data_IF_476078408247
#
_entry.id   IF_476078408247
#
_cell.length_a   1.000
_cell.length_b   1.000
_cell.length_c   1.000
_cell.angle_alpha   90.00
_cell.angle_beta   90.00
_cell.angle_gamma   90.00
#
_symmetry.space_group_name_H-M   'P 1'
#
loop_
_entity.id
_entity.type
_entity.pdbx_description
1 polymer ?
2 non-polymer ?
3 non-polymer ?
4 non-polymer ?
5 water ?
#
# COMPACT_ATOMS: atom_id res chain seq x y z
N UNK A 16 20.47 18.90 -2.54
CA UNK A 16 19.89 17.73 -3.24
C UNK A 16 20.06 17.81 -4.74
N UNK A 17 20.38 16.69 -5.35
CA UNK A 17 20.36 16.60 -6.80
C UNK A 17 18.94 16.83 -7.31
N UNK A 18 18.84 17.08 -8.62
CA UNK A 18 17.54 17.21 -9.26
C UNK A 18 16.72 15.94 -9.08
N UNK A 19 17.38 14.78 -9.19
CA UNK A 19 16.68 13.52 -9.00
C UNK A 19 16.17 13.39 -7.57
N UNK A 20 17.01 13.70 -6.57
CA UNK A 20 16.55 13.64 -5.19
C UNK A 20 15.36 14.57 -4.98
N UNK A 21 15.41 15.79 -5.54
CA UNK A 21 14.29 16.71 -5.40
C UNK A 21 13.03 16.18 -6.07
N UNK A 22 13.16 15.47 -7.20
CA UNK A 22 11.95 14.93 -7.84
C UNK A 22 11.34 13.83 -6.99
N UNK A 23 12.17 12.97 -6.39
CA UNK A 23 11.66 11.95 -5.47
C UNK A 23 10.93 12.58 -4.31
N UNK A 24 11.52 13.65 -3.74
CA UNK A 24 10.86 14.31 -2.63
C UNK A 24 9.51 14.84 -3.05
N UNK A 25 9.44 15.51 -4.21
CA UNK A 25 8.17 16.05 -4.67
C UNK A 25 7.16 14.93 -4.85
N UNK A 26 7.60 13.81 -5.43
CA UNK A 26 6.67 12.72 -5.73
C UNK A 26 6.04 12.19 -4.45
N UNK A 27 6.84 12.07 -3.38
CA UNK A 27 6.30 11.63 -2.11
C UNK A 27 5.31 12.62 -1.53
N UNK A 28 5.61 13.92 -1.62
CA UNK A 28 4.68 14.93 -1.14
C UNK A 28 3.38 14.92 -1.93
N UNK A 29 3.47 14.79 -3.26
CA UNK A 29 2.28 14.72 -4.09
C UNK A 29 1.42 13.53 -3.74
N UNK A 30 2.03 12.36 -3.55
CA UNK A 30 1.29 11.16 -3.16
C UNK A 30 0.63 11.37 -1.81
N UNK A 31 1.34 12.03 -0.88
CA UNK A 31 0.77 12.30 0.44
C UNK A 31 -0.46 13.19 0.30
N UNK A 32 -0.39 14.22 -0.56
CA UNK A 32 -1.54 15.12 -0.74
C UNK A 32 -2.78 14.35 -1.23
N UNK A 33 -2.58 13.42 -2.15
CA UNK A 33 -3.71 12.63 -2.65
C UNK A 33 -4.29 11.72 -1.56
N UNK A 34 -3.42 11.06 -0.78
CA UNK A 34 -3.88 10.24 0.35
C UNK A 34 -4.72 11.10 1.29
N UNK A 35 -4.21 12.29 1.66
CA UNK A 35 -4.99 13.16 2.51
C UNK A 35 -6.33 13.50 1.90
N UNK A 36 -6.36 13.81 0.59
CA UNK A 36 -7.62 14.15 -0.04
C UNK A 36 -8.59 12.98 -0.01
N UNK A 37 -8.09 11.78 -0.22
CA UNK A 37 -8.99 10.61 -0.20
C UNK A 37 -9.55 10.42 1.22
N UNK A 38 -8.69 10.54 2.22
CA UNK A 38 -9.14 10.30 3.58
C UNK A 38 -10.17 11.35 3.98
N UNK A 39 -10.03 12.56 3.45
CA UNK A 39 -10.99 13.61 3.76
C UNK A 39 -12.33 13.41 3.04
N UNK A 40 -12.42 12.47 2.10
CA UNK A 40 -13.63 12.22 1.32
C UNK A 40 -14.28 10.89 1.69
N UNK A 41 -14.13 10.44 2.93
CA UNK A 41 -14.57 9.10 3.33
C UNK A 41 -16.08 8.91 3.12
N UNK A 42 -16.84 9.97 3.28
CA UNK A 42 -18.27 9.90 3.04
C UNK A 42 -18.60 9.52 1.61
N UNK A 43 -17.69 9.77 0.67
CA UNK A 43 -17.87 9.46 -0.74
C UNK A 43 -17.25 8.12 -1.16
N UNK A 44 -16.65 7.36 -0.24
CA UNK A 44 -16.17 6.03 -0.59
C UNK A 44 -17.33 5.13 -0.92
N UNK A 45 -17.15 4.27 -1.91
CA UNK A 45 -18.21 3.39 -2.35
C UNK A 45 -17.91 2.00 -1.87
N UNK A 46 -18.83 1.43 -1.09
CA UNK A 46 -18.61 0.08 -0.60
C UNK A 46 -18.50 -0.88 -1.78
N UNK A 47 -17.51 -1.78 -1.70
CA UNK A 47 -17.32 -2.85 -2.69
C UNK A 47 -17.51 -4.25 -2.13
N UNK A 48 -16.79 -4.61 -1.04
CA UNK A 48 -16.81 -5.95 -0.54
C UNK A 48 -16.36 -5.96 0.92
N UNK A 49 -16.89 -6.93 1.68
CA UNK A 49 -16.35 -7.14 2.99
C UNK A 49 -16.22 -8.62 3.23
N UNK A 50 -15.72 -8.96 4.38
CA UNK A 50 -15.54 -10.38 4.71
C UNK A 50 -16.02 -10.61 6.11
N UNK A 51 -15.84 -11.84 6.57
CA UNK A 51 -16.41 -12.28 7.84
C UNK A 51 -15.68 -11.68 9.04
N UNK A 52 -14.50 -11.06 8.85
CA UNK A 52 -13.78 -10.33 9.87
C UNK A 52 -14.15 -8.86 9.96
N UNK A 53 -15.09 -8.42 9.11
CA UNK A 53 -15.41 -7.00 9.02
C UNK A 53 -14.41 -6.16 8.27
N UNK A 54 -13.40 -6.75 7.66
CA UNK A 54 -12.57 -5.98 6.74
C UNK A 54 -13.47 -5.47 5.63
N UNK A 55 -13.29 -4.20 5.26
CA UNK A 55 -14.14 -3.56 4.28
C UNK A 55 -13.27 -2.95 3.20
N UNK A 56 -13.60 -3.25 1.97
CA UNK A 56 -12.95 -2.66 0.79
C UNK A 56 -13.91 -1.72 0.10
N UNK A 57 -13.45 -0.52 -0.19
CA UNK A 57 -14.20 0.51 -0.87
C UNK A 57 -13.49 0.86 -2.16
N UNK A 58 -14.16 1.63 -3.02
CA UNK A 58 -13.50 2.31 -4.12
C UNK A 58 -13.82 3.80 -4.10
N UNK A 59 -12.96 4.56 -4.78
CA UNK A 59 -13.17 5.98 -5.02
C UNK A 59 -12.54 6.30 -6.36
N UNK A 60 -13.17 7.20 -7.12
CA UNK A 60 -12.65 7.60 -8.43
C UNK A 60 -11.83 8.85 -8.20
N UNK A 61 -10.56 8.78 -8.58
CA UNK A 61 -9.58 9.85 -8.40
C UNK A 61 -9.11 10.36 -9.76
N UNK A 62 -8.88 11.66 -9.94
CA UNK A 62 -8.49 12.17 -11.27
C UNK A 62 -7.20 11.56 -11.76
N UNK A 63 -7.17 11.32 -13.07
CA UNK A 63 -6.01 10.80 -13.81
C UNK A 63 -5.78 9.33 -13.55
N UNK A 64 -5.64 8.94 -12.28
CA UNK A 64 -5.33 7.58 -11.92
C UNK A 64 -6.56 6.71 -11.80
N UNK A 65 -7.73 7.35 -11.75
CA UNK A 65 -8.97 6.66 -11.80
C UNK A 65 -9.23 5.94 -10.51
N UNK A 66 -9.68 4.73 -10.71
CA UNK A 66 -10.31 3.95 -9.66
C UNK A 66 -9.27 3.47 -8.65
N UNK A 67 -9.56 3.70 -7.38
CA UNK A 67 -8.64 3.46 -6.28
C UNK A 67 -9.36 2.62 -5.22
N UNK A 68 -8.73 1.55 -4.79
CA UNK A 68 -9.30 0.67 -3.78
C UNK A 68 -8.86 1.16 -2.40
N UNK A 69 -9.72 0.93 -1.41
CA UNK A 69 -9.41 1.34 -0.03
C UNK A 69 -9.83 0.22 0.89
N UNK A 70 -8.89 -0.31 1.66
CA UNK A 70 -9.14 -1.29 2.72
C UNK A 70 -9.20 -0.60 4.06
N UNK A 71 -10.23 -0.87 4.87
CA UNK A 71 -10.31 -0.29 6.22
C UNK A 71 -10.52 -1.42 7.21
N UNK A 72 -9.62 -1.51 8.18
CA UNK A 72 -9.63 -2.59 9.15
C UNK A 72 -9.41 -2.01 10.55
N UNK A 73 -10.24 -2.43 11.51
CA UNK A 73 -10.01 -2.04 12.91
C UNK A 73 -9.17 -3.13 13.55
N UNK A 74 -8.09 -2.74 14.28
CA UNK A 74 -7.17 -3.69 14.85
C UNK A 74 -7.07 -3.52 16.37
N UNK A 75 -6.94 -4.60 17.10
CA UNK A 75 -6.90 -4.53 18.59
C UNK A 75 -5.48 -4.35 19.13
N UNK A 76 -4.84 -3.28 18.70
CA UNK A 76 -3.54 -2.88 19.26
C UNK A 76 -3.39 -1.37 19.08
N UNK A 77 -2.42 -0.77 19.77
CA UNK A 77 -2.17 0.65 19.57
C UNK A 77 -1.67 0.94 18.15
N UNK A 78 -2.01 2.12 17.67
CA UNK A 78 -1.57 2.53 16.32
C UNK A 78 -0.06 2.43 16.18
N UNK A 79 0.68 2.76 17.25
CA UNK A 79 2.14 2.72 17.16
C UNK A 79 2.66 1.34 16.75
N UNK A 80 2.01 0.27 17.18
CA UNK A 80 2.51 -1.05 16.84
C UNK A 80 2.38 -1.30 15.34
N UNK A 81 1.27 -0.88 14.76
CA UNK A 81 1.07 -1.11 13.33
C UNK A 81 2.02 -0.25 12.53
N UNK A 82 2.23 1.00 12.97
CA UNK A 82 3.22 1.89 12.37
C UNK A 82 4.60 1.22 12.34
N UNK A 83 5.00 0.63 13.46
CA UNK A 83 6.30 -0.06 13.49
C UNK A 83 6.33 -1.24 12.55
N UNK A 84 5.26 -2.06 12.54
CA UNK A 84 5.35 -3.33 11.84
C UNK A 84 5.17 -3.20 10.33
N UNK A 85 4.37 -2.25 9.91
CA UNK A 85 4.03 -2.08 8.48
C UNK A 85 4.87 -0.97 7.87
N UNK A 86 4.90 0.20 8.53
CA UNK A 86 5.43 1.41 7.91
C UNK A 86 6.92 1.50 8.14
N UNK A 87 7.40 1.19 9.35
CA UNK A 87 8.85 1.35 9.59
C UNK A 87 9.66 0.10 9.24
N UNK A 88 9.02 -1.05 9.06
CA UNK A 88 9.73 -2.31 8.81
C UNK A 88 9.23 -3.01 7.54
N UNK A 89 9.28 -2.31 6.41
CA UNK A 89 8.79 -2.93 5.17
C UNK A 89 9.58 -4.14 4.74
N UNK A 90 10.89 -4.19 5.03
CA UNK A 90 11.63 -5.39 4.64
C UNK A 90 11.27 -6.58 5.53
N UNK A 91 11.08 -6.34 6.82
CA UNK A 91 10.67 -7.39 7.72
C UNK A 91 9.26 -7.87 7.42
N UNK A 92 8.41 -6.99 6.89
CA UNK A 92 7.06 -7.42 6.55
C UNK A 92 7.07 -8.57 5.55
N UNK A 93 8.12 -8.69 4.72
CA UNK A 93 8.22 -9.80 3.79
C UNK A 93 8.10 -11.13 4.51
N UNK A 94 8.66 -11.22 5.71
CA UNK A 94 8.69 -12.50 6.39
C UNK A 94 7.29 -12.96 6.80
N UNK A 95 6.43 -12.06 7.24
CA UNK A 95 5.15 -12.52 7.78
C UNK A 95 3.97 -12.25 6.86
N UNK A 96 4.14 -11.46 5.84
CA UNK A 96 3.06 -11.07 4.95
C UNK A 96 3.24 -11.76 3.61
N UNK A 97 2.44 -12.78 3.38
CA UNK A 97 2.61 -13.61 2.21
C UNK A 97 2.24 -12.89 0.94
N UNK A 98 1.56 -11.74 1.02
CA UNK A 98 1.28 -10.99 -0.21
C UNK A 98 2.50 -10.25 -0.70
N UNK A 99 3.52 -10.11 0.13
CA UNK A 99 4.76 -9.40 -0.19
C UNK A 99 5.84 -10.46 -0.41
N UNK A 100 6.33 -10.56 -1.63
CA UNK A 100 7.37 -11.53 -1.96
C UNK A 100 8.75 -10.99 -1.63
N UNK A 101 8.99 -9.71 -1.86
CA UNK A 101 10.28 -9.11 -1.61
C UNK A 101 10.15 -7.62 -1.43
N UNK A 102 11.12 -7.06 -0.72
CA UNK A 102 11.22 -5.63 -0.55
C UNK A 102 12.67 -5.28 -0.31
N UNK A 103 13.18 -4.30 -1.06
CA UNK A 103 14.54 -3.78 -0.90
C UNK A 103 14.49 -2.28 -0.93
N UNK A 104 15.00 -1.63 0.10
CA UNK A 104 15.16 -0.19 0.09
C UNK A 104 16.40 0.09 -0.77
N UNK A 105 16.21 0.79 -1.87
CA UNK A 105 17.30 1.15 -2.78
C UNK A 105 18.02 2.40 -2.33
N UNK A 106 17.28 3.37 -1.80
CA UNK A 106 17.82 4.71 -1.58
C UNK A 106 16.96 5.49 -0.59
N UNK A 107 17.62 6.32 0.21
CA UNK A 107 16.94 7.19 1.14
C UNK A 107 17.29 8.64 0.86
N UNK A 108 16.29 9.52 0.87
CA UNK A 108 16.46 10.96 0.74
C UNK A 108 15.91 11.63 1.99
N UNK A 109 16.72 12.43 2.68
CA UNK A 109 16.25 12.93 3.97
C UNK A 109 15.87 11.76 4.88
N UNK A 110 15.14 12.03 5.95
CA UNK A 110 14.78 10.96 6.87
C UNK A 110 13.50 10.25 6.44
N UNK A 111 12.68 10.90 5.61
CA UNK A 111 11.34 10.36 5.43
C UNK A 111 10.95 10.10 3.98
N UNK A 112 11.88 10.19 3.03
CA UNK A 112 11.61 9.78 1.65
C UNK A 112 12.49 8.58 1.32
N UNK A 113 11.89 7.48 0.85
CA UNK A 113 12.59 6.24 0.54
C UNK A 113 12.19 5.76 -0.83
N UNK A 114 13.13 5.18 -1.55
CA UNK A 114 12.86 4.54 -2.85
C UNK A 114 13.04 3.05 -2.66
N UNK A 115 12.03 2.26 -3.03
CA UNK A 115 12.06 0.83 -2.78
C UNK A 115 11.77 0.05 -4.04
N UNK A 116 12.26 -1.19 -4.03
CA UNK A 116 11.91 -2.21 -4.99
C UNK A 116 11.03 -3.22 -4.29
N UNK A 117 9.88 -3.55 -4.91
CA UNK A 117 8.87 -4.35 -4.25
C UNK A 117 8.36 -5.41 -5.22
N UNK A 118 8.10 -6.62 -4.71
CA UNK A 118 7.59 -7.70 -5.51
C UNK A 118 6.34 -8.22 -4.82
N UNK A 119 5.24 -8.30 -5.58
CA UNK A 119 3.96 -8.78 -5.08
C UNK A 119 3.70 -10.22 -5.52
N UNK A 120 3.14 -11.00 -4.62
CA UNK A 120 2.98 -12.41 -4.88
C UNK A 120 1.90 -12.62 -5.91
N UNK A 121 2.01 -13.74 -6.63
CA UNK A 121 0.91 -14.12 -7.50
C UNK A 121 -0.39 -14.28 -6.73
N UNK A 122 -1.49 -13.88 -7.36
CA UNK A 122 -2.85 -14.06 -6.85
C UNK A 122 -3.03 -15.42 -6.18
N UNK A 123 -3.83 -15.48 -5.10
CA UNK A 123 -3.91 -16.77 -4.40
C UNK A 123 -4.17 -17.94 -5.35
N UNK A 124 -4.84 -17.68 -6.49
CA UNK A 124 -5.17 -18.76 -7.41
C UNK A 124 -4.37 -18.84 -8.73
N UNK A 125 -3.35 -18.01 -8.92
CA UNK A 125 -2.48 -18.14 -10.08
C UNK A 125 -2.95 -17.45 -11.34
N UNK A 126 -4.17 -16.89 -11.37
CA UNK A 126 -4.58 -16.22 -12.58
C UNK A 126 -3.73 -14.98 -12.82
N UNK A 127 -3.50 -14.16 -11.76
CA UNK A 127 -2.70 -12.94 -11.90
C UNK A 127 -1.27 -13.21 -11.46
N UNK A 128 -0.33 -13.08 -12.40
CA UNK A 128 1.06 -13.37 -12.12
C UNK A 128 1.70 -12.31 -11.24
N UNK A 129 2.80 -12.62 -10.61
CA UNK A 129 3.48 -11.61 -9.78
C UNK A 129 3.93 -10.40 -10.60
N UNK A 130 3.90 -9.25 -9.94
CA UNK A 130 4.43 -8.01 -10.47
C UNK A 130 5.57 -7.53 -9.60
N UNK A 131 6.50 -6.80 -10.20
CA UNK A 131 7.43 -6.01 -9.42
C UNK A 131 7.20 -4.53 -9.68
N UNK A 132 7.73 -3.73 -8.75
CA UNK A 132 7.43 -2.31 -8.69
C UNK A 132 8.66 -1.55 -8.22
N UNK A 133 8.78 -0.32 -8.66
CA UNK A 133 9.70 0.65 -8.08
C UNK A 133 8.87 1.83 -7.56
N UNK A 134 9.03 2.16 -6.27
CA UNK A 134 8.17 3.11 -5.57
C UNK A 134 8.98 4.14 -4.81
N UNK A 135 8.46 5.34 -4.75
CA UNK A 135 8.91 6.34 -3.79
C UNK A 135 7.84 6.46 -2.72
N UNK A 136 8.27 6.54 -1.46
CA UNK A 136 7.37 6.66 -0.33
C UNK A 136 7.83 7.80 0.57
N UNK A 137 6.86 8.49 1.15
CA UNK A 137 7.09 9.56 2.14
C UNK A 137 6.41 9.11 3.42
N UNK A 138 7.17 9.09 4.51
CA UNK A 138 6.64 8.67 5.82
C UNK A 138 6.40 9.93 6.65
N UNK A 139 5.18 10.07 7.18
CA UNK A 139 4.85 11.21 8.02
C UNK A 139 4.21 10.73 9.32
N UNK A 140 4.68 11.30 10.43
CA UNK A 140 4.13 11.08 11.77
C UNK A 140 3.31 12.30 12.12
N UNK A 141 2.06 12.10 12.44
CA UNK A 141 1.23 13.22 12.77
C UNK A 141 0.65 13.00 14.18
N UNK A 142 -0.08 14.01 14.64
CA UNK A 142 -0.61 13.98 16.00
C UNK A 142 -1.52 12.78 16.21
N UNK A 143 -2.36 12.47 15.21
CA UNK A 143 -3.38 11.44 15.35
C UNK A 143 -3.29 10.32 14.33
N UNK A 144 -2.22 10.27 13.53
CA UNK A 144 -2.12 9.23 12.51
C UNK A 144 -0.68 9.16 12.00
N UNK A 145 -0.36 8.03 11.36
CA UNK A 145 0.91 7.79 10.72
C UNK A 145 0.62 7.45 9.27
N UNK A 146 1.41 8.00 8.35
CA UNK A 146 1.20 7.75 6.91
C UNK A 146 2.48 7.25 6.27
N UNK A 147 2.34 6.29 5.35
CA UNK A 147 3.39 6.00 4.40
C UNK A 147 2.73 6.06 3.00
N UNK A 148 2.96 7.14 2.29
CA UNK A 148 2.27 7.43 1.03
C UNK A 148 3.27 7.31 -0.10
N UNK A 149 2.84 6.77 -1.24
CA UNK A 149 3.81 6.61 -2.29
C UNK A 149 3.17 6.45 -3.64
N UNK A 150 4.05 6.27 -4.63
CA UNK A 150 3.69 6.24 -6.03
C UNK A 150 4.86 5.64 -6.79
N UNK A 151 4.59 5.11 -7.98
CA UNK A 151 5.63 4.60 -8.86
C UNK A 151 6.71 5.65 -9.11
N UNK A 152 7.94 5.17 -9.31
CA UNK A 152 9.01 6.04 -9.75
C UNK A 152 10.00 5.17 -10.51
N UNK A 153 11.04 5.80 -11.04
CA UNK A 153 12.10 5.09 -11.74
C UNK A 153 13.38 5.15 -10.93
N UNK A 154 14.15 4.08 -11.04
CA UNK A 154 15.46 4.03 -10.39
C UNK A 154 16.37 3.14 -11.24
N UNK A 155 17.55 3.66 -11.58
CA UNK A 155 18.41 2.98 -12.55
C UNK A 155 18.89 1.62 -12.07
N UNK A 156 18.83 1.32 -10.77
CA UNK A 156 19.25 0.00 -10.30
C UNK A 156 18.22 -1.07 -10.55
N UNK A 157 16.98 -0.70 -10.87
CA UNK A 157 15.91 -1.67 -11.04
C UNK A 157 15.13 -1.34 -12.30
N UNK A 158 15.72 -1.53 -13.46
CA UNK A 158 14.95 -1.46 -14.72
C UNK A 158 13.93 -2.57 -14.79
N UNK A 159 12.92 -2.42 -15.66
CA UNK A 159 12.03 -3.55 -15.92
C UNK A 159 12.82 -4.70 -16.51
N UNK A 160 12.43 -5.91 -16.16
CA UNK A 160 13.08 -7.07 -16.80
C UNK A 160 12.04 -8.13 -17.13
N UNK A 161 12.49 -9.19 -17.80
CA UNK A 161 11.61 -10.28 -18.19
C UNK A 161 11.21 -11.16 -17.03
N UNK A 162 11.82 -11.01 -15.85
CA UNK A 162 11.48 -11.86 -14.72
C UNK A 162 10.05 -11.62 -14.23
N UNK A 163 9.56 -10.39 -14.37
CA UNK A 163 8.27 -9.98 -13.84
C UNK A 163 7.63 -8.98 -14.78
N UNK A 164 6.30 -8.92 -14.78
CA UNK A 164 5.63 -7.73 -15.29
C UNK A 164 5.90 -6.58 -14.32
N UNK A 165 6.33 -5.43 -14.84
CA UNK A 165 6.59 -4.24 -14.04
C UNK A 165 5.26 -3.50 -13.90
N UNK A 166 4.64 -3.65 -12.76
CA UNK A 166 3.46 -2.86 -12.45
C UNK A 166 3.82 -1.43 -12.09
N UNK A 167 2.80 -0.59 -11.97
CA UNK A 167 3.01 0.83 -11.68
C UNK A 167 1.92 1.28 -10.72
N UNK A 168 2.31 1.63 -9.49
CA UNK A 168 1.36 2.21 -8.57
C UNK A 168 1.07 3.66 -8.87
N UNK A 169 -0.21 4.02 -8.77
CA UNK A 169 -0.61 5.41 -8.63
C UNK A 169 -0.48 5.83 -7.17
N UNK A 170 -1.00 7.01 -6.84
CA UNK A 170 -0.93 7.48 -5.44
C UNK A 170 -1.71 6.58 -4.50
N UNK A 171 -1.08 6.22 -3.40
CA UNK A 171 -1.72 5.39 -2.41
C UNK A 171 -0.86 5.33 -1.16
N UNK A 172 -1.18 4.42 -0.26
CA UNK A 172 -0.38 4.38 0.96
C UNK A 172 -1.00 3.53 2.05
N UNK A 173 -0.24 3.42 3.13
CA UNK A 173 -0.66 2.82 4.39
C UNK A 173 -0.86 3.92 5.40
N UNK A 174 -1.98 3.87 6.12
CA UNK A 174 -2.31 4.91 7.10
C UNK A 174 -2.75 4.17 8.34
N UNK A 175 -2.21 4.57 9.50
CA UNK A 175 -2.67 4.03 10.78
C UNK A 175 -3.24 5.20 11.58
N UNK A 176 -4.50 5.09 11.99
CA UNK A 176 -5.18 6.17 12.69
C UNK A 176 -5.30 5.80 14.15
N UNK A 177 -4.82 6.68 15.02
CA UNK A 177 -4.92 6.49 16.45
C UNK A 177 -6.35 6.71 16.92
N UNK A 178 -6.76 5.92 17.90
CA UNK A 178 -8.09 6.08 18.49
C UNK A 178 -7.99 7.15 19.57
N UNK A 179 -8.86 8.14 19.50
CA UNK A 179 -8.91 9.13 20.58
C UNK A 179 -9.47 8.52 21.85
N UNK A 180 -10.40 7.58 21.75
CA UNK A 180 -11.16 7.06 22.89
C UNK A 180 -10.57 5.82 23.53
N UNK A 181 -9.75 5.03 22.83
CA UNK A 181 -9.32 3.74 23.34
C UNK A 181 -7.93 3.47 22.81
N UNK A 182 -6.90 3.74 23.60
CA UNK A 182 -5.52 3.54 23.12
C UNK A 182 -5.16 2.13 22.75
N UNK A 183 -5.97 1.12 23.04
CA UNK A 183 -5.62 -0.26 22.73
C UNK A 183 -6.13 -0.72 21.36
N UNK A 184 -6.76 0.16 20.61
CA UNK A 184 -7.23 -0.17 19.28
C UNK A 184 -6.79 0.92 18.31
N UNK A 185 -6.81 0.59 17.02
CA UNK A 185 -6.47 1.57 16.01
C UNK A 185 -7.20 1.20 14.73
N UNK A 186 -7.07 2.05 13.72
CA UNK A 186 -7.61 1.81 12.38
C UNK A 186 -6.47 1.76 11.37
N UNK A 187 -6.46 0.70 10.54
CA UNK A 187 -5.51 0.53 9.46
C UNK A 187 -6.22 0.78 8.13
N UNK A 188 -5.64 1.62 7.27
CA UNK A 188 -6.21 1.91 5.96
C UNK A 188 -5.13 1.65 4.90
N UNK A 189 -5.46 0.89 3.85
CA UNK A 189 -4.55 0.73 2.71
C UNK A 189 -5.26 1.33 1.51
N UNK A 190 -4.75 2.42 0.99
CA UNK A 190 -5.23 3.01 -0.25
C UNK A 190 -4.35 2.47 -1.37
N UNK A 191 -4.98 1.81 -2.35
CA UNK A 191 -4.29 1.07 -3.40
C UNK A 191 -4.78 1.51 -4.77
N UNK A 192 -3.92 2.20 -5.51
CA UNK A 192 -4.20 2.51 -6.90
C UNK A 192 -3.07 1.89 -7.68
N UNK A 193 -3.37 0.99 -8.58
CA UNK A 193 -2.24 0.35 -9.28
C UNK A 193 -2.68 -0.05 -10.68
N UNK A 194 -1.70 -0.15 -11.58
CA UNK A 194 -1.90 -0.66 -12.92
C UNK A 194 -0.96 -1.84 -13.06
N UNK A 195 -1.53 -3.05 -13.10
CA UNK A 195 -0.73 -4.24 -13.21
C UNK A 195 -0.35 -4.58 -14.66
N UNK A 196 -0.84 -3.81 -15.63
CA UNK A 196 -0.45 -3.97 -17.04
C UNK A 196 -0.91 -5.34 -17.54
N UNK A 197 -0.30 -5.83 -18.59
CA UNK A 197 -0.77 -7.07 -19.15
C UNK A 197 -2.07 -6.90 -19.91
N UNK A 198 -2.73 -8.03 -20.18
CA UNK A 198 -3.93 -8.01 -20.99
C UNK A 198 -5.15 -8.66 -20.38
N UNK A 199 -5.10 -9.10 -19.12
CA UNK A 199 -6.30 -9.59 -18.49
C UNK A 199 -7.32 -8.46 -18.40
N UNK A 200 -8.60 -8.79 -18.48
CA UNK A 200 -9.62 -7.77 -18.29
C UNK A 200 -9.59 -7.19 -16.89
N UNK A 201 -9.98 -5.93 -16.84
CA UNK A 201 -9.91 -5.14 -15.61
C UNK A 201 -10.68 -5.79 -14.49
N UNK A 202 -11.86 -6.39 -14.76
CA UNK A 202 -12.67 -6.90 -13.66
C UNK A 202 -11.94 -8.03 -12.94
N UNK A 203 -11.11 -8.80 -13.67
CA UNK A 203 -10.38 -9.87 -13.02
C UNK A 203 -9.26 -9.31 -12.15
N UNK A 204 -8.57 -8.28 -12.66
CA UNK A 204 -7.57 -7.63 -11.83
C UNK A 204 -8.20 -7.10 -10.54
N UNK A 205 -9.31 -6.39 -10.67
CA UNK A 205 -10.01 -5.83 -9.51
C UNK A 205 -10.40 -6.92 -8.52
N UNK A 206 -10.90 -8.08 -8.99
CA UNK A 206 -11.18 -9.18 -8.07
C UNK A 206 -9.93 -9.60 -7.34
N UNK A 207 -8.79 -9.68 -8.06
CA UNK A 207 -7.55 -10.14 -7.45
C UNK A 207 -7.06 -9.12 -6.43
N UNK A 208 -7.21 -7.81 -6.72
CA UNK A 208 -6.76 -6.80 -5.75
C UNK A 208 -7.59 -6.84 -4.47
N UNK A 209 -8.91 -6.96 -4.57
CA UNK A 209 -9.71 -7.07 -3.37
C UNK A 209 -9.27 -8.27 -2.55
N UNK A 210 -9.08 -9.40 -3.22
CA UNK A 210 -8.67 -10.61 -2.53
C UNK A 210 -7.34 -10.40 -1.83
N UNK A 211 -6.40 -9.72 -2.50
CA UNK A 211 -5.10 -9.43 -1.90
C UNK A 211 -5.25 -8.55 -0.69
N UNK A 212 -6.14 -7.57 -0.75
CA UNK A 212 -6.35 -6.73 0.41
C UNK A 212 -6.85 -7.55 1.62
N UNK A 213 -7.83 -8.43 1.41
CA UNK A 213 -8.27 -9.26 2.53
C UNK A 213 -7.15 -10.14 3.04
N UNK A 214 -6.35 -10.72 2.15
CA UNK A 214 -5.23 -11.55 2.61
C UNK A 214 -4.22 -10.74 3.41
N UNK A 215 -3.88 -9.52 2.95
CA UNK A 215 -3.02 -8.63 3.70
C UNK A 215 -3.56 -8.44 5.11
N UNK A 216 -4.86 -8.14 5.21
CA UNK A 216 -5.45 -7.92 6.52
C UNK A 216 -5.31 -9.16 7.38
N UNK A 217 -5.49 -10.33 6.79
CA UNK A 217 -5.35 -11.57 7.54
C UNK A 217 -3.94 -11.71 8.11
N UNK A 218 -2.92 -11.51 7.27
CA UNK A 218 -1.56 -11.64 7.81
C UNK A 218 -1.25 -10.58 8.86
N UNK A 219 -1.74 -9.35 8.68
CA UNK A 219 -1.49 -8.32 9.67
C UNK A 219 -2.14 -8.70 11.00
N UNK A 220 -3.38 -9.21 10.94
CA UNK A 220 -4.04 -9.62 12.19
C UNK A 220 -3.23 -10.70 12.89
N UNK A 221 -2.75 -11.69 12.13
CA UNK A 221 -1.96 -12.77 12.71
C UNK A 221 -0.67 -12.25 13.30
N UNK A 222 -0.05 -11.27 12.66
CA UNK A 222 1.19 -10.71 13.17
C UNK A 222 0.95 -9.98 14.48
N UNK A 223 -0.14 -9.22 14.55
CA UNK A 223 -0.45 -8.51 15.77
C UNK A 223 -0.73 -9.50 16.90
N UNK A 224 -1.40 -10.60 16.58
CA UNK A 224 -1.67 -11.61 17.60
C UNK A 224 -0.38 -12.23 18.10
N UNK A 225 0.48 -12.63 17.17
CA UNK A 225 1.74 -13.27 17.55
C UNK A 225 2.56 -12.35 18.45
N UNK A 226 2.61 -11.06 18.13
CA UNK A 226 3.36 -10.12 18.94
C UNK A 226 2.73 -9.93 20.31
N UNK A 227 1.40 -10.03 20.40
CA UNK A 227 0.70 -9.87 21.67
C UNK A 227 0.76 -11.08 22.57
N UNK A 228 1.14 -12.25 22.04
CA UNK A 228 1.26 -13.47 22.82
C UNK A 228 2.58 -13.54 23.57
N UNK A 229 3.69 -13.22 22.91
CA UNK A 229 5.00 -13.21 23.54
C UNK A 229 4.96 -12.60 24.95
X LIG B 1 0.86 -15.29 -18.35
X LIG B 1 -0.91 -14.58 -19.40
X LIG B 1 -0.01 -14.44 -18.54
X LIG B 1 -0.01 -13.19 -17.70
X LIG B 1 1.11 -13.15 -16.80
X LIG B 1 -1.30 -13.08 -16.92
X LIG B 1 -1.43 -14.23 -16.09
X LIG B 1 -1.31 -11.81 -16.08
X LIG B 1 -1.31 -11.89 -14.84
X LIG B 1 -1.33 -10.71 -16.70
X LIG B 1 0.04 -12.31 -18.37
X LIG B 1 1.05 -13.90 -16.18
X LIG B 1 -2.13 -13.04 -17.63
X LIG B 1 -0.69 -14.27 -15.46
X LIG C 1 10.09 -11.40 14.70
X LIG C 1 10.15 -10.17 15.51
X LIG C 1 11.19 -12.29 15.06
X LIG C 1 10.18 -11.07 13.28
X LIG C 1 8.86 -12.15 14.93
X LIG D 1 -6.88 -1.08 -10.15
X LIG D 1 -7.56 -0.46 -11.24
X LIG D 1 -7.05 -0.24 -8.87
X LIG D 1 -6.28 0.97 -8.99
X LIG D 1 -7.28 -2.09 -9.99
X LIG D 1 -5.82 -1.18 -10.40
X LIG D 1 -7.46 -1.00 -12.04
X LIG D 1 -8.10 -0.01 -8.72
X LIG D 1 -6.69 -0.82 -8.02
X LIG D 1 -6.39 1.49 -8.18
X LIG E 1 2.87 3.04 -2.54
X LIG E 1 3.60 2.99 -3.78
X LIG E 1 1.39 2.85 -2.83
X LIG E 1 1.02 3.78 -3.82
X LIG E 1 3.23 2.25 -1.88
X LIG E 1 3.04 4.01 -2.06
X LIG E 1 4.54 3.11 -3.60
X LIG E 1 1.20 1.83 -3.18
X LIG E 1 0.81 3.01 -1.92
X LIG E 1 0.08 3.69 -4.02
X LIG F 1 13.97 -2.24 7.00
X LIG F 1 12.80 -2.17 6.20
X LIG F 1 13.57 -2.91 8.29
X LIG F 1 12.43 -3.76 8.03
X LIG F 1 14.75 -2.81 6.50
X LIG F 1 14.34 -1.23 7.20
X LIG F 1 13.01 -1.74 5.36
X LIG F 1 14.39 -3.50 8.67
X LIG F 1 13.30 -2.16 9.04
X LIG F 1 12.17 -4.20 8.85
#
# INVERSE_FOLDING_TARGET
GSDNESDEEVAGKKSFSAQEREYIRQGKEATAVVDQILAQEENWKFEKNNEYGDTVYTIEVPFHGKTFILKTFLPCPAELVYQEVILQPERMVLWNKTVTACQILQRVEDNTLISYDVSAGAAGGVVSPRDFVNVRRIERRRDRYLSSGIATSHSAKPPTHKYVRGENGPGGFIVLKSASNPRVCTFVWILNTDLKGRLPRYLIHQSLAATMFEFAFHLRQRISELGAR
TLA O1 O11 C1 C2 O2 C3 O3 C4 O4 O41 H2 HA H3 HB
SO4 S O1 O2 O3 O4
EDO C1 O1 C2 O2 H11 H12 HO1 H21 H22 HO2
EDO C1 O1 C2 O2 H11 H12 HO1 H21 H22 HO2
EDO C1 O1 C2 O2 H11 H12 HO1 H21 H22 HO2
#
